data_IF_987981616165
#
_entry.id   IF_987981616165
#
_cell.length_a   1.000
_cell.length_b   1.000
_cell.length_c   1.000
_cell.angle_alpha   90.00
_cell.angle_beta   90.00
_cell.angle_gamma   90.00
#
_symmetry.space_group_name_H-M   'P 1'
#
loop_
_entity.id
_entity.type
_entity.pdbx_description
1 polymer ?
#
# COMPACT_ATOMS: atom_id res chain seq x y z
N UNK A 1 7.09 3.19 2.83
CA UNK A 1 5.77 2.18 2.61
C UNK A 1 4.69 2.69 2.38
N UNK A 2 3.85 3.60 3.78
CA UNK A 2 2.89 3.93 4.35
C UNK A 2 2.67 5.06 2.81
N UNK A 3 3.73 6.62 2.66
CA UNK A 3 3.19 7.30 1.52
C UNK A 3 3.05 6.79 0.44
N UNK A 4 3.74 5.83 -0.10
CA UNK A 4 3.52 5.60 -1.46
C UNK A 4 2.45 4.58 -1.36
N UNK A 5 1.40 4.07 -0.46
CA UNK A 5 0.27 3.66 -0.13
C UNK A 5 -0.40 4.58 -0.06
N UNK A 6 -0.50 5.64 0.72
CA UNK A 6 -1.38 6.79 0.68
C UNK A 6 -1.60 7.12 -0.61
N UNK A 7 -0.39 7.60 -1.79
CA UNK A 7 -0.67 8.22 -2.70
C UNK A 7 -1.55 7.19 -4.25
N UNK A 8 -1.16 5.69 -3.65
CA UNK A 8 -2.15 4.79 -3.71
C UNK A 8 -3.47 4.79 -3.94
N UNK A 9 -3.90 4.65 -2.56
CA UNK A 9 -5.29 5.58 -1.97
C UNK A 9 -5.89 6.35 -3.19
N UNK A 10 -5.01 7.49 -2.72
CA UNK A 10 -5.81 9.30 -3.44
C UNK A 10 -5.91 8.79 -5.12
N UNK A 11 -4.36 8.92 -5.69
CA UNK A 11 -4.58 8.86 -6.94
C UNK A 11 -4.81 7.66 -8.20
N UNK A 12 -4.24 5.97 -7.68
CA UNK A 12 -4.46 5.24 -8.43
C UNK A 12 -5.77 4.52 -8.18
N UNK A 13 -6.35 4.43 -6.66
CA UNK A 13 -8.00 3.26 -5.85
C UNK A 13 -9.07 3.90 -7.05
N UNK A 14 -9.43 5.38 -6.60
CA UNK A 14 -10.28 6.07 -7.02
C UNK A 14 -10.59 6.07 -8.77
N UNK A 15 -9.33 6.11 -9.54
CA UNK A 15 -9.58 5.59 -11.03
C UNK A 15 -9.28 4.46 -11.74
N UNK A 16 -9.77 3.59 -10.49
CA UNK A 16 -9.92 2.38 -11.29
C UNK A 16 -11.45 1.83 -11.44
N UNK A 17 -11.82 0.80 -12.40
CA UNK A 17 -12.57 0.20 -13.08
C UNK A 17 -13.39 0.11 -11.89
N UNK A 18 -15.09 0.00 -11.56
CA UNK A 18 -15.73 -0.62 -10.56
C UNK A 18 -15.42 -1.93 -10.57
N UNK A 19 -15.03 -3.26 -11.75
CA UNK A 19 -14.84 -4.46 -11.32
C UNK A 19 -13.53 -4.80 -10.70
N UNK A 20 -12.93 -3.71 -10.69
CA UNK A 20 -11.52 -3.78 -10.16
C UNK A 20 -11.57 -3.43 -8.67
N UNK A 21 -12.32 -2.56 -8.16
CA UNK A 21 -12.65 -2.15 -6.89
C UNK A 21 -13.38 -3.06 -5.89
N UNK A 22 -12.80 -4.57 -6.15
CA UNK A 22 -13.31 -5.38 -5.15
C UNK A 22 -12.57 -6.24 -4.23
N UNK A 23 -12.60 -7.06 -3.82
CA UNK A 23 -11.91 -8.37 -3.42
C UNK A 23 -10.90 -7.35 -2.05
N UNK A 24 -9.68 -7.81 -2.30
CA UNK A 24 -8.34 -7.19 -1.38
C UNK A 24 -8.44 -5.57 -1.72
N UNK A 25 -8.38 -4.96 -2.44
CA UNK A 25 -8.12 -3.48 -2.90
C UNK A 25 -9.38 -3.49 -2.32
N UNK A 26 -10.49 -3.54 -2.15
CA UNK A 26 -11.36 -2.40 -1.65
C UNK A 26 -11.33 -2.83 -0.16
N UNK A 27 -11.00 -4.28 0.48
CA UNK A 27 -10.53 -4.54 1.65
C UNK A 27 -9.58 -3.49 2.17
N UNK A 28 -8.44 -3.24 1.63
CA UNK A 28 -7.18 -2.37 1.64
C UNK A 28 -7.76 -1.30 1.70
N UNK A 29 -8.47 -0.40 0.87
CA UNK A 29 -8.78 0.84 0.66
C UNK A 29 -9.79 0.91 2.14
N UNK A 30 -10.45 0.11 2.43
CA UNK A 30 -11.20 0.27 3.83
C UNK A 30 -10.76 0.41 4.87
N UNK A 31 -9.69 -0.47 5.23
CA UNK A 31 -8.99 -0.46 6.38
C UNK A 31 -8.00 0.44 6.59
N UNK A 32 -7.25 1.09 5.43
CA UNK A 32 -6.56 2.33 5.04
C UNK A 32 -7.72 3.30 5.82
N UNK A 33 -8.82 3.51 5.18
CA UNK A 33 -9.50 5.19 5.11
C UNK A 33 -10.36 4.78 6.59
N UNK A 34 -10.77 3.96 7.67
CA UNK A 34 -10.97 4.19 8.77
C UNK A 34 -10.24 3.48 9.60
N UNK A 35 -8.30 3.42 9.92
CA UNK A 35 -7.63 3.16 10.86
C UNK A 35 -7.41 1.65 11.07
N UNK A 36 -7.97 1.00 10.28
CA UNK A 36 -8.03 -0.34 10.66
C UNK A 36 -7.04 -1.48 10.73
N UNK A 37 -5.61 -0.66 10.85
CA UNK A 37 -4.33 -1.21 10.35
C UNK A 37 -4.23 -1.95 9.28
N UNK A 38 -3.39 -1.96 8.24
CA UNK A 38 -2.73 -2.55 7.34
C UNK A 38 -1.35 -2.82 7.40
N UNK A 39 -0.80 -4.62 6.91
CA UNK A 39 0.36 -4.96 7.24
C UNK A 39 1.03 -4.30 6.24
N UNK A 40 2.48 -3.72 6.11
CA UNK A 40 3.43 -3.49 5.11
C UNK A 40 3.78 -4.70 3.87
N UNK A 41 3.61 -5.60 4.75
CA UNK A 41 3.41 -6.87 3.16
C UNK A 41 2.19 -7.13 2.30
N UNK A 42 1.31 -6.21 3.12
CA UNK A 42 0.23 -6.11 2.23
C UNK A 42 -0.31 -4.91 1.36
N UNK A 43 0.11 -3.79 1.56
CA UNK A 43 0.62 -2.61 1.25
C UNK A 43 1.64 -3.29 0.14
N UNK A 44 2.91 -3.67 0.01
CA UNK A 44 3.92 -4.09 -0.74
C UNK A 44 3.21 -4.90 -2.03
N UNK A 45 2.98 -5.87 -1.83
CA UNK A 45 1.65 -6.77 -2.81
C UNK A 45 0.60 -5.97 -3.54
N UNK A 46 -0.14 -5.30 -2.79
CA UNK A 46 -1.04 -4.64 -3.80
C UNK A 46 -0.06 -2.97 -4.60
N UNK A 47 0.72 -2.46 -4.04
CA UNK A 47 1.62 -1.96 -5.07
C UNK A 47 2.22 -2.33 -6.07
N UNK A 48 2.67 -3.89 -6.08
CA UNK A 48 3.58 -4.17 -6.90
C UNK A 48 2.52 -4.79 -7.70
N UNK A 49 0.83 -4.73 -7.59
CA UNK A 49 0.29 -5.17 -8.85
C UNK A 49 0.24 -3.74 -9.69
N UNK A 50 0.45 -3.02 -8.86
CA UNK A 50 0.54 -1.38 -10.06
C UNK A 50 2.03 -0.56 -10.86
N UNK A 51 2.50 -1.55 -9.75
CA UNK A 51 3.80 -0.91 -10.48
C UNK A 51 5.36 -1.78 -10.13
N UNK A 52 6.81 -1.22 -10.13
CA UNK A 52 8.14 -2.02 -9.63
C UNK A 52 7.65 -1.09 -8.55
N UNK A 53 7.83 -1.57 -7.06
CA UNK A 53 8.41 -1.38 -5.78
C UNK A 53 9.46 -1.85 -5.44
N UNK A 54 10.76 -0.75 -5.59
CA UNK A 54 12.19 -0.99 -4.85
C UNK A 54 12.02 -0.65 -3.34
N UNK A 55 12.34 -1.40 -2.48
CA UNK A 55 12.32 -1.07 -1.16
C UNK A 55 13.83 -1.53 -0.35
N UNK A 56 14.24 -0.18 -0.01
CA UNK A 56 15.69 0.24 0.46
C UNK A 56 15.77 -0.09 2.00
N UNK A 57 16.04 -0.64 2.75
CA UNK A 57 16.30 -0.68 4.27
C UNK A 57 17.74 -0.10 4.77
N UNK A 58 17.58 0.65 5.11
CA UNK A 58 18.69 0.74 5.57
C UNK A 58 19.25 0.91 7.04
N UNK A 59 19.45 -0.32 7.48
CA UNK A 59 19.66 -0.46 9.14
C UNK A 59 21.28 0.03 9.57
N UNK A 60 21.53 1.48 10.28
CA UNK A 60 22.62 1.58 10.89
C UNK A 60 22.22 1.06 12.34
N UNK A 61 23.32 0.23 12.65
CA UNK A 61 23.85 0.18 13.60
C UNK A 61 25.34 0.44 14.13
N UNK A 62 25.13 1.22 15.77
CA UNK A 62 26.68 1.93 16.26
C UNK A 62 26.74 1.20 17.55
N UNK A 63 27.27 0.19 17.61
CA UNK A 63 27.98 -0.59 18.70
C UNK A 63 28.25 1.08 19.82
N UNK A 64 28.51 0.89 20.80
CA UNK A 64 29.12 1.60 22.23
C UNK A 64 30.80 1.27 22.34
#
# INVERSE_FOLDING_TARGET
MEEAFKWWITEIYPALPPNRKTGHLKNAWRDYTYNLGISEKRMKQILSEFGTVDVKTIVTFIPE
#
